data_IF_533413961294
#
_entry.id   IF_533413961294
#
_cell.length_a   1.000
_cell.length_b   1.000
_cell.length_c   1.000
_cell.angle_alpha   90.00
_cell.angle_beta   90.00
_cell.angle_gamma   90.00
#
_symmetry.space_group_name_H-M   'P 1'
#
loop_
_entity.id
_entity.type
_entity.pdbx_description
1 polymer ?
#
# COMPACT_ATOMS: atom_id res chain seq x y z
N UNK A 1 6.11 -64.86 -16.62
CA UNK A 1 5.61 -64.40 -14.77
C UNK A 1 6.74 -64.73 -14.40
N UNK A 2 6.64 -64.43 -12.68
CA UNK A 2 6.55 -63.04 -12.60
C UNK A 2 7.46 -61.50 -12.68
N UNK A 3 7.52 -60.12 -13.29
CA UNK A 3 6.11 -59.13 -12.64
C UNK A 3 6.49 -58.64 -11.69
N UNK A 4 7.15 -57.03 -11.21
CA UNK A 4 7.39 -56.08 -10.31
C UNK A 4 8.13 -56.72 -9.27
N UNK A 5 9.28 -55.93 -9.20
CA UNK A 5 10.12 -55.39 -8.77
C UNK A 5 11.06 -54.53 -8.76
N UNK A 6 10.58 -52.95 -9.57
CA UNK A 6 11.76 -51.98 -9.82
C UNK A 6 11.40 -50.65 -10.13
N UNK A 7 9.91 -50.48 -9.89
CA UNK A 7 8.73 -49.65 -9.84
C UNK A 7 9.27 -49.61 -8.18
N UNK A 8 9.00 -48.67 -7.62
CA UNK A 8 8.60 -47.75 -6.19
C UNK A 8 10.04 -47.55 -5.18
N UNK A 9 11.28 -46.71 -5.65
CA UNK A 9 11.79 -46.01 -4.55
C UNK A 9 12.52 -44.72 -5.49
N UNK A 10 10.98 -43.51 -5.97
CA UNK A 10 11.52 -42.43 -6.15
C UNK A 10 10.67 -41.90 -4.70
N UNK A 11 11.73 -42.03 -3.38
CA UNK A 11 11.50 -41.44 -2.16
C UNK A 11 12.65 -40.19 -2.50
N UNK A 12 11.47 -39.35 -2.09
CA UNK A 12 12.14 -37.31 -2.44
C UNK A 12 12.39 -37.76 -1.24
N UNK A 13 13.24 -38.29 -0.51
CA UNK A 13 14.05 -37.77 1.18
C UNK A 13 15.32 -37.21 0.65
N UNK A 14 14.89 -35.99 -0.01
CA UNK A 14 15.33 -34.40 0.43
C UNK A 14 15.38 -34.39 1.78
N UNK A 15 16.46 -34.46 2.97
CA UNK A 15 15.71 -33.93 4.49
C UNK A 15 16.16 -32.51 4.28
N UNK A 16 16.42 -32.28 3.78
CA UNK A 16 16.42 -30.34 3.44
C UNK A 16 15.32 -30.16 1.93
N UNK A 17 14.17 -30.54 1.73
CA UNK A 17 13.40 -29.79 0.90
C UNK A 17 13.00 -28.21 1.42
N UNK A 18 13.57 -27.60 0.42
CA UNK A 18 13.25 -26.34 0.21
C UNK A 18 11.48 -26.47 0.87
N UNK A 19 11.29 -25.82 2.20
CA UNK A 19 9.91 -25.92 2.68
C UNK A 19 9.02 -25.40 1.96
N UNK A 20 7.73 -25.65 1.45
CA UNK A 20 6.73 -25.43 0.37
C UNK A 20 6.86 -23.90 0.22
N UNK A 21 7.27 -23.48 -1.45
CA UNK A 21 7.23 -22.36 -1.50
C UNK A 21 5.84 -21.97 -2.34
N UNK A 22 5.58 -20.94 -1.24
CA UNK A 22 4.10 -20.68 -1.67
C UNK A 22 3.25 -19.38 -2.98
N UNK A 23 4.51 -18.98 -3.14
CA UNK A 23 4.44 -18.25 -4.16
C UNK A 23 4.64 -18.81 -5.35
N UNK A 24 5.32 -20.04 -5.53
CA UNK A 24 5.36 -20.91 -6.50
C UNK A 24 4.53 -20.63 -7.85
N UNK A 25 3.41 -20.28 -7.64
CA UNK A 25 2.52 -20.63 -8.76
C UNK A 25 1.41 -19.31 -8.69
N UNK A 26 1.91 -17.67 -8.24
CA UNK A 26 1.78 -16.68 -8.15
C UNK A 26 2.94 -16.37 -8.96
N UNK A 27 4.32 -16.56 -8.72
CA UNK A 27 5.71 -16.10 -10.05
C UNK A 27 5.25 -16.41 -11.24
N UNK A 28 4.72 -17.48 -11.35
CA UNK A 28 4.82 -18.05 -12.80
C UNK A 28 3.57 -17.66 -13.78
N UNK A 29 2.66 -16.98 -12.91
CA UNK A 29 1.51 -16.36 -13.63
C UNK A 29 1.83 -14.65 -13.54
N UNK A 30 3.08 -13.75 -13.40
CA UNK A 30 3.39 -12.69 -13.38
C UNK A 30 3.40 -12.04 -12.02
N UNK A 31 4.62 -10.99 -12.51
CA UNK A 31 5.14 -9.73 -10.73
C UNK A 31 3.82 -9.29 -10.42
N UNK A 32 3.08 -8.76 -11.23
CA UNK A 32 1.71 -8.37 -10.38
C UNK A 32 1.04 -9.51 -9.78
N UNK A 33 0.86 -10.64 -10.10
CA UNK A 33 0.14 -11.64 -9.08
C UNK A 33 1.04 -12.09 -8.25
N UNK A 34 1.95 -12.07 -8.32
CA UNK A 34 3.32 -12.68 -7.26
C UNK A 34 3.35 -11.54 -6.28
N UNK A 35 3.55 -10.26 -6.42
CA UNK A 35 3.28 -8.99 -5.18
C UNK A 35 1.66 -8.90 -4.13
N UNK A 36 0.48 -9.12 -5.35
CA UNK A 36 -0.23 -9.39 -4.42
C UNK A 36 -0.88 -10.78 -3.73
N UNK A 37 0.30 -11.37 -4.31
CA UNK A 37 -0.05 -12.74 -3.51
C UNK A 37 0.98 -12.20 -1.78
N UNK A 38 1.79 -11.93 -2.11
CA UNK A 38 2.69 -11.38 -0.84
C UNK A 38 1.73 -10.26 -0.16
N UNK A 39 0.93 -9.51 -0.48
CA UNK A 39 0.40 -8.66 -0.09
C UNK A 39 -1.25 -8.98 0.96
N UNK A 40 -1.42 -10.42 0.19
CA UNK A 40 -2.25 -10.96 0.91
C UNK A 40 -1.77 -11.98 1.49
N UNK A 41 -0.82 -12.39 1.82
CA UNK A 41 -0.43 -13.39 2.06
C UNK A 41 -0.27 -13.66 4.29
N UNK A 42 -1.04 -14.58 4.87
CA UNK A 42 -1.35 -15.28 6.15
C UNK A 42 -2.13 -13.95 6.75
N UNK A 43 -1.06 -13.65 7.68
CA UNK A 43 -1.51 -12.47 8.39
C UNK A 43 -1.52 -10.48 8.27
N UNK A 44 -0.76 -10.51 6.60
CA UNK A 44 -0.80 -9.63 5.97
C UNK A 44 -2.48 -8.69 5.49
N UNK A 45 -3.28 -10.01 4.99
CA UNK A 45 -4.45 -9.67 4.95
C UNK A 45 -5.13 -8.77 6.15
N UNK A 46 -5.02 -9.09 7.30
CA UNK A 46 -5.57 -8.46 8.47
C UNK A 46 -4.98 -6.55 8.70
N UNK A 47 -3.50 -6.56 8.29
CA UNK A 47 -3.34 -5.63 8.43
C UNK A 47 -3.70 -4.60 7.22
N UNK A 48 -3.66 -5.18 6.21
CA UNK A 48 -4.27 -4.32 4.81
C UNK A 48 -5.89 -3.46 5.05
N UNK A 49 -6.80 -4.86 5.90
CA UNK A 49 -8.17 -4.52 5.93
C UNK A 49 -8.15 -3.18 7.52
N UNK A 50 -7.13 -3.26 8.34
CA UNK A 50 -6.96 -2.07 9.56
C UNK A 50 -6.56 -0.83 8.97
N UNK A 51 -5.28 -0.73 7.75
CA UNK A 51 -4.93 0.37 6.79
C UNK A 51 -6.24 1.14 5.98
N UNK A 52 -6.95 -0.19 5.24
CA UNK A 52 -8.31 0.68 4.81
C UNK A 52 -8.62 1.13 5.33
N UNK A 53 -9.35 0.45 6.76
CA UNK A 53 -10.36 1.03 7.49
C UNK A 53 -10.09 2.33 8.35
N UNK A 54 -9.26 2.28 8.69
CA UNK A 54 -8.38 3.74 9.24
C UNK A 54 -8.39 4.76 8.13
N UNK A 55 -7.99 4.28 7.22
CA UNK A 55 -8.10 5.63 5.94
C UNK A 55 -9.06 6.27 6.01
N UNK A 56 -10.63 5.32 5.74
CA UNK A 56 -11.49 5.90 5.39
C UNK A 56 -11.91 6.82 6.76
N UNK A 57 -11.63 6.39 7.72
CA UNK A 57 -11.93 7.11 9.40
C UNK A 57 -11.16 8.03 9.28
N UNK A 58 -9.73 8.31 9.00
CA UNK A 58 -8.94 9.27 8.85
C UNK A 58 -9.19 10.65 7.93
N UNK A 59 -10.07 10.27 6.89
CA UNK A 59 -10.54 10.78 6.19
C UNK A 59 -11.72 11.44 6.13
N UNK A 60 -13.17 10.69 6.63
CA UNK A 60 -13.96 11.04 7.33
C UNK A 60 -14.10 12.07 8.37
N UNK A 61 -12.70 11.75 9.86
CA UNK A 61 -12.81 12.60 10.30
C UNK A 61 -11.55 14.26 9.98
N UNK A 62 -11.10 14.21 9.02
CA UNK A 62 -10.72 15.61 8.52
C UNK A 62 -11.74 16.22 7.57
N UNK A 63 -13.16 15.25 6.89
CA UNK A 63 -13.96 16.16 6.24
C UNK A 63 -14.56 16.92 7.15
N UNK A 64 -15.06 16.19 8.16
CA UNK A 64 -15.97 16.47 9.56
C UNK A 64 -15.38 17.91 10.03
N UNK A 65 -14.04 18.01 10.29
CA UNK A 65 -13.18 18.86 10.83
C UNK A 65 -13.79 19.94 9.82
N UNK A 66 -13.27 19.79 8.58
CA UNK A 66 -13.63 20.89 7.65
C UNK A 66 -15.07 21.53 7.40
N UNK A 67 -16.21 20.78 7.96
CA UNK A 67 -17.15 20.58 7.85
C UNK A 67 -17.69 21.76 9.15
N UNK A 68 -16.78 21.33 10.09
CA UNK A 68 -17.69 21.55 11.05
C UNK A 68 -16.88 23.64 11.09
N UNK A 69 -15.78 23.36 10.56
CA UNK A 69 -14.93 24.98 10.49
C UNK A 69 -16.22 26.05 9.97
N UNK A 70 -16.81 25.29 8.67
CA UNK A 70 -17.40 25.98 7.58
C UNK A 70 -18.53 26.27 8.73
N UNK A 71 -19.52 25.64 9.44
CA UNK A 71 -20.86 26.07 10.17
C UNK A 71 -20.42 26.78 10.75
N UNK A 72 -19.05 26.47 11.93
CA UNK A 72 -18.86 27.19 13.12
C UNK A 72 -18.71 29.23 12.47
N UNK A 73 -17.78 29.30 11.52
CA UNK A 73 -18.25 30.36 10.65
C UNK A 73 -19.31 30.77 10.66
N UNK A 74 -20.35 30.21 9.63
CA UNK A 74 -21.48 30.80 9.73
C UNK A 74 -22.56 31.01 11.08
N UNK A 75 -22.03 30.21 11.85
CA UNK A 75 -22.68 31.10 13.00
C UNK A 75 -22.53 31.72 13.49
N UNK A 76 -20.98 32.19 13.14
CA UNK A 76 -20.61 33.47 14.28
C UNK A 76 -20.81 34.74 12.91
N UNK A 77 -20.79 34.39 11.66
CA UNK A 77 -21.54 35.80 10.74
C UNK A 77 -22.33 36.35 11.41
N UNK A 78 -23.82 35.21 11.83
CA UNK A 78 -25.14 35.91 11.99
C UNK A 78 -25.30 36.29 13.34
N UNK A 79 -24.06 36.28 14.08
CA UNK A 79 -23.98 36.66 15.83
C UNK A 79 -24.04 35.56 16.77
N UNK A 80 -23.96 34.13 16.24
CA UNK A 80 -24.56 33.26 16.77
C UNK A 80 -23.35 32.61 17.68
N UNK A 81 -22.87 33.81 19.28
CA UNK A 81 -22.10 33.47 19.60
C UNK A 81 -22.09 32.25 20.80
N UNK A 82 -22.94 31.67 20.99
CA UNK A 82 -23.06 30.34 21.95
C UNK A 82 -23.16 29.16 21.50
N UNK A 83 -23.37 28.95 20.41
CA UNK A 83 -22.83 27.88 19.67
C UNK A 83 -21.13 27.29 19.49
N UNK A 84 -20.28 29.00 19.28
CA UNK A 84 -19.05 28.92 18.62
C UNK A 84 -18.40 27.89 19.68
N UNK A 85 -18.38 27.63 21.35
CA UNK A 85 -17.38 27.10 22.02
C UNK A 85 -17.72 25.74 21.92
N UNK A 86 -19.20 24.99 21.35
CA UNK A 86 -19.09 24.02 21.23
C UNK A 86 -18.48 22.95 20.09
N UNK A 87 -18.45 23.93 18.79
CA UNK A 87 -17.92 23.69 17.60
C UNK A 87 -16.31 23.90 17.45
N UNK A 88 -15.92 24.67 18.55
CA UNK A 88 -14.41 24.82 18.90
C UNK A 88 -14.10 23.29 19.59
N UNK A 89 -14.83 23.35 20.39
CA UNK A 89 -14.26 22.27 21.10
C UNK A 89 -14.31 20.77 20.35
N UNK A 90 -15.49 20.41 19.87
CA UNK A 90 -15.42 19.59 18.84
C UNK A 90 -14.31 19.77 18.05
N UNK A 91 -13.90 20.87 17.22
CA UNK A 91 -12.65 20.67 16.02
C UNK A 91 -11.61 19.98 17.02
N UNK A 92 -11.03 20.59 18.26
CA UNK A 92 -10.43 20.19 18.68
C UNK A 92 -10.29 19.04 19.31
N UNK A 93 -11.27 18.57 19.60
CA UNK A 93 -11.31 16.83 19.73
C UNK A 93 -11.03 16.10 18.63
N UNK A 94 -11.85 16.50 17.67
CA UNK A 94 -11.15 16.00 16.26
C UNK A 94 -9.82 16.11 15.64
N UNK A 95 -9.63 16.90 16.14
CA UNK A 95 -7.76 17.39 15.85
C UNK A 95 -6.89 16.93 16.73
N UNK A 96 -7.35 16.66 17.63
CA UNK A 96 -6.23 15.26 18.18
C UNK A 96 -6.52 13.72 17.73
N UNK A 97 -7.69 13.26 17.75
CA UNK A 97 -8.09 12.21 17.32
C UNK A 97 -7.57 11.62 15.77
N UNK A 98 -7.77 12.67 14.76
CA UNK A 98 -7.22 12.35 13.59
C UNK A 98 -5.66 12.14 13.14
N UNK A 99 -4.94 12.78 13.70
CA UNK A 99 -3.70 12.45 14.09
C UNK A 99 -3.44 11.03 14.30
N UNK A 100 -4.06 10.43 15.29
CA UNK A 100 -3.98 9.18 16.36
C UNK A 100 -3.81 8.07 15.25
N UNK A 101 -5.31 8.29 14.32
CA UNK A 101 -5.49 7.29 13.20
C UNK A 101 -4.58 7.23 12.38
N UNK A 102 -4.16 8.98 11.75
CA UNK A 102 -3.19 8.78 10.95
C UNK A 102 -1.50 8.31 11.02
N UNK A 103 -1.25 8.51 12.43
CA UNK A 103 0.15 7.65 13.18
C UNK A 103 -0.20 6.28 12.69
N UNK A 104 -1.24 5.72 12.98
CA UNK A 104 -1.58 4.36 13.08
C UNK A 104 -1.26 3.52 11.94
N UNK A 105 -2.34 4.21 10.80
CA UNK A 105 -2.51 3.68 9.30
C UNK A 105 -0.97 3.92 9.06
N UNK A 106 0.10 5.25 8.96
CA UNK A 106 1.23 5.22 8.58
C UNK A 106 2.11 3.79 9.29
N UNK A 107 1.74 3.95 10.41
CA UNK A 107 2.80 3.03 11.28
C UNK A 107 2.43 1.22 10.38
N UNK A 108 1.49 0.92 9.99
CA UNK A 108 1.24 -0.53 9.92
C UNK A 108 1.35 -0.36 8.38
N UNK A 109 1.29 0.67 7.17
CA UNK A 109 2.04 0.82 6.23
C UNK A 109 3.17 0.05 6.10
N UNK A 110 3.95 0.98 7.09
CA UNK A 110 5.23 0.86 7.60
C UNK A 110 5.92 -1.00 7.53
N UNK A 111 5.02 -1.39 8.49
CA UNK A 111 4.61 -2.71 9.02
C UNK A 111 5.13 -3.63 7.85
N UNK A 112 3.44 -3.76 7.19
CA UNK A 112 3.21 -4.41 5.98
C UNK A 112 4.73 -3.95 4.66
N UNK A 113 5.10 -2.96 4.48
CA UNK A 113 6.08 -2.98 4.02
C UNK A 113 7.60 -3.76 4.35
N UNK A 114 8.02 -3.58 5.86
CA UNK A 114 8.88 -4.37 5.79
C UNK A 114 8.64 -5.88 6.12
N UNK A 115 7.35 -6.28 6.13
CA UNK A 115 7.22 -7.88 5.87
C UNK A 115 7.16 -8.05 5.00
N UNK A 116 7.03 -7.71 3.80
CA UNK A 116 7.01 -7.73 2.20
C UNK A 116 8.64 -7.71 2.07
N UNK A 117 9.16 -7.42 2.65
CA UNK A 117 10.86 -7.58 2.41
C UNK A 117 11.37 -8.18 2.58
N UNK A 118 11.14 -8.56 4.45
CA UNK A 118 11.46 -9.70 4.80
C UNK A 118 11.03 -11.58 4.44
N UNK A 119 9.62 -10.81 3.77
CA UNK A 119 9.36 -12.49 2.97
C UNK A 119 9.52 -12.58 1.83
N UNK A 120 10.12 -11.79 0.76
CA UNK A 120 10.85 -11.97 -0.46
C UNK A 120 11.79 -11.82 -0.11
N UNK A 121 12.76 -11.84 0.49
CA UNK A 121 14.53 -12.14 0.92
C UNK A 121 14.35 -13.51 1.31
N UNK A 122 13.17 -13.90 2.30
CA UNK A 122 13.30 -15.19 2.79
C UNK A 122 13.13 -16.19 1.43
N UNK A 123 12.23 -15.85 0.27
CA UNK A 123 11.80 -16.90 -0.42
C UNK A 123 13.15 -16.49 -1.47
N UNK A 124 14.08 -15.44 -1.63
CA UNK A 124 14.66 -15.46 -2.17
C UNK A 124 16.05 -16.48 -2.06
N UNK A 125 16.43 -16.15 -0.81
CA UNK A 125 17.48 -16.73 0.20
C UNK A 125 17.37 -18.63 0.21
N UNK A 126 16.09 -18.97 0.33
CA UNK A 126 15.73 -20.45 0.35
C UNK A 126 16.07 -20.48 -1.52
N UNK A 127 15.74 -20.09 -2.58
CA UNK A 127 15.91 -20.54 -3.95
C UNK A 127 17.28 -20.42 -4.33
N UNK A 128 17.86 -19.41 -4.03
CA UNK A 128 19.45 -19.60 -3.82
C UNK A 128 20.01 -20.85 -3.51
N UNK A 129 20.14 -21.05 -2.25
CA UNK A 129 20.43 -22.20 -1.37
C UNK A 129 19.92 -23.47 -1.96
N UNK A 130 18.96 -23.60 -2.59
CA UNK A 130 18.29 -24.97 -3.56
C UNK A 130 19.04 -24.87 -5.07
N UNK A 131 20.04 -23.78 -5.13
CA UNK A 131 20.29 -24.25 -6.84
C UNK A 131 21.78 -25.54 -7.04
N UNK A 132 21.92 -25.48 -7.63
CA UNK A 132 23.08 -26.65 -8.40
C UNK A 132 24.31 -25.93 -7.83
N UNK A 133 25.37 -26.93 -7.87
CA UNK A 133 26.84 -26.09 -7.62
C UNK A 133 27.27 -25.69 -8.95
N UNK A 134 26.98 -25.70 -10.12
CA UNK A 134 27.33 -25.19 -11.39
C UNK A 134 26.63 -23.87 -11.66
N UNK A 135 25.81 -23.63 -10.51
CA UNK A 135 25.05 -21.94 -10.95
C UNK A 135 25.73 -21.03 -9.91
N UNK A 136 26.35 -22.04 -8.62
CA UNK A 136 27.04 -21.24 -7.55
C UNK A 136 28.50 -20.85 -8.16
N UNK A 137 29.52 -21.52 -8.96
CA UNK A 137 30.68 -21.52 -9.47
C UNK A 137 30.53 -21.06 -10.76
N UNK A 138 29.55 -20.19 -11.18
CA UNK A 138 29.38 -19.15 -12.92
C UNK A 138 28.84 -18.25 -12.19
N UNK A 139 28.37 -17.94 -10.90
CA UNK A 139 28.08 -16.48 -10.37
C UNK A 139 28.62 -16.23 -9.42
N UNK A 140 29.55 -14.55 -9.37
CA UNK A 140 30.01 -14.49 -7.73
C UNK A 140 28.53 -14.10 -6.75
N UNK A 141 29.32 -14.88 -5.91
CA UNK A 141 28.56 -14.84 -4.57
C UNK A 141 27.87 -13.55 -3.97
N UNK A 142 28.87 -12.57 -3.88
CA UNK A 142 29.21 -11.25 -3.73
C UNK A 142 28.20 -10.38 -4.37
N UNK A 143 28.04 -10.32 -5.89
CA UNK A 143 27.29 -9.95 -6.70
C UNK A 143 25.79 -10.11 -6.70
N UNK A 144 25.52 -11.77 -6.19
CA UNK A 144 24.19 -11.69 -5.96
C UNK A 144 23.42 -11.60 -4.61
N UNK A 145 24.57 -11.34 -3.46
CA UNK A 145 23.53 -10.79 -2.47
C UNK A 145 23.45 -9.30 -2.38
N UNK A 146 24.47 -8.22 -2.83
CA UNK A 146 24.09 -7.05 -3.37
C UNK A 146 22.84 -7.13 -3.99
N UNK A 147 22.57 -7.58 -4.71
CA UNK A 147 21.46 -7.44 -5.75
C UNK A 147 20.23 -8.13 -5.22
N UNK A 148 20.17 -8.51 -4.19
CA UNK A 148 19.42 -9.06 -3.32
C UNK A 148 18.79 -8.22 -2.37
N UNK A 149 19.99 -7.42 -1.20
CA UNK A 149 19.59 -6.56 -0.63
C UNK A 149 19.06 -5.27 -0.84
N UNK A 150 19.80 -4.75 -2.50
CA UNK A 150 19.31 -3.60 -3.11
C UNK A 150 18.25 -3.53 -3.76
N UNK A 151 17.54 -4.48 -4.59
CA UNK A 151 16.52 -4.82 -5.46
C UNK A 151 15.16 -4.84 -4.79
N UNK A 152 15.56 -6.07 -3.61
CA UNK A 152 14.33 -6.38 -2.51
C UNK A 152 14.15 -5.40 -1.92
N UNK A 153 15.10 -4.56 -1.33
CA UNK A 153 14.86 -3.05 -0.84
C UNK A 153 14.04 -2.62 -2.05
N UNK A 154 14.12 -2.20 -2.79
CA UNK A 154 13.53 -1.31 -4.47
C UNK A 154 12.26 -1.77 -4.27
N UNK A 155 11.77 -3.47 -4.17
CA UNK A 155 10.59 -3.93 -4.09
C UNK A 155 9.84 -3.11 -3.09
N UNK A 156 10.36 -3.07 -1.38
CA UNK A 156 9.72 -2.11 -0.69
C UNK A 156 8.96 -1.05 -1.00
N UNK A 157 10.11 -0.15 -1.42
CA UNK A 157 9.55 0.70 -2.24
C UNK A 157 8.09 1.20 -2.90
N UNK A 158 8.25 0.22 -3.74
CA UNK A 158 7.20 0.08 -5.28
C UNK A 158 6.25 -0.30 -5.08
N UNK A 159 5.91 -0.96 -3.74
CA UNK A 159 4.95 -2.19 -3.37
C UNK A 159 3.67 -1.54 -1.95
N UNK A 160 4.52 -1.56 -0.96
CA UNK A 160 3.73 -1.18 -0.19
C UNK A 160 3.23 0.79 0.34
N UNK A 161 4.24 1.37 -0.44
CA UNK A 161 3.18 2.64 -0.61
C UNK A 161 2.39 2.99 -1.51
N UNK A 162 2.28 2.46 -2.38
CA UNK A 162 1.84 2.59 -4.19
C UNK A 162 0.58 1.93 -4.01
N UNK A 163 0.11 1.10 -2.78
CA UNK A 163 -1.48 0.46 -3.24
C UNK A 163 -2.14 1.16 -2.12
N UNK A 164 -1.88 0.85 -1.09
CA UNK A 164 -2.34 2.31 0.35
C UNK A 164 -2.37 3.86 -0.33
N UNK A 165 -1.36 4.36 -0.73
CA UNK A 165 -1.38 5.86 -1.41
C UNK A 165 -2.17 5.38 -2.17
N UNK A 166 -2.49 4.89 -3.41
CA UNK A 166 -3.45 4.81 -4.31
C UNK A 166 -4.47 4.99 -3.53
N UNK A 167 -5.21 4.14 -2.49
CA UNK A 167 -6.88 4.14 -1.40
C UNK A 167 -6.52 5.50 -1.00
N UNK A 168 -5.93 5.75 -0.66
CA UNK A 168 -5.61 7.21 0.43
C UNK A 168 -6.06 8.21 -0.57
N UNK A 169 -5.25 8.18 -1.78
CA UNK A 169 -5.56 9.52 -2.81
C UNK A 169 -7.08 9.63 -3.39
N UNK A 170 -7.31 8.38 -3.38
CA UNK A 170 -8.73 7.59 -4.07
C UNK A 170 -10.13 8.57 -2.54
N UNK A 171 -9.71 8.44 -1.59
CA UNK A 171 -10.50 8.55 -0.31
C UNK A 171 -10.45 9.96 0.51
N UNK A 172 -9.34 10.18 -0.10
CA UNK A 172 -9.42 12.11 0.00
C UNK A 172 -9.84 12.88 -1.17
N UNK A 173 -10.15 12.32 -2.23
CA UNK A 173 -10.54 13.32 -3.27
C UNK A 173 -12.42 12.76 -3.10
N UNK A 174 -12.85 11.81 -2.69
CA UNK A 174 -13.93 10.87 -2.54
C UNK A 174 -14.86 11.45 -2.00
N UNK A 175 -14.16 11.56 -0.55
CA UNK A 175 -15.23 11.67 0.56
C UNK A 175 -15.83 13.18 0.73
N UNK A 176 -14.44 14.12 0.80
CA UNK A 176 -14.85 15.57 1.05
C UNK A 176 -16.11 15.91 -0.39
N UNK A 177 -16.02 15.19 -1.71
CA UNK A 177 -17.12 15.52 -2.14
C UNK A 177 -18.64 14.55 -1.92
N UNK A 178 -18.07 13.43 -1.20
CA UNK A 178 -19.86 12.99 -0.45
C UNK A 178 -20.12 13.98 0.38
N UNK A 179 -19.05 14.69 1.30
CA UNK A 179 -19.35 15.69 2.24
C UNK A 179 -20.25 17.05 2.03
N UNK A 180 -19.55 17.31 0.71
CA UNK A 180 -20.15 18.86 -0.26
C UNK A 180 -21.55 18.58 -0.04
N UNK A 181 -21.42 17.10 -0.80
CA UNK A 181 -23.41 16.87 -1.85
C UNK A 181 -24.09 16.81 -0.36
N UNK A 182 -23.60 16.51 0.46
CA UNK A 182 -24.35 16.24 2.24
C UNK A 182 -24.76 17.79 2.62
N UNK A 183 -23.60 18.41 2.38
CA UNK A 183 -24.16 19.57 3.56
C UNK A 183 -23.79 21.05 2.54
N UNK A 184 -23.75 21.24 1.41
CA UNK A 184 -23.56 22.21 0.87
C UNK A 184 -23.57 21.98 -0.79
N UNK A 185 -24.18 23.28 -1.01
CA UNK A 185 -24.95 23.29 -3.00
C UNK A 185 -24.01 22.48 -4.09
N UNK A 186 -24.30 21.43 -4.71
CA UNK A 186 -24.15 21.06 -5.21
C UNK A 186 -22.85 21.83 -6.30
N UNK A 187 -22.99 22.63 -6.60
CA UNK A 187 -22.34 23.97 -7.69
C UNK A 187 -20.67 23.98 -7.10
N UNK A 188 -20.36 24.00 -5.53
CA UNK A 188 -19.44 24.04 -4.68
C UNK A 188 -18.62 22.19 -5.62
N UNK A 189 -19.44 21.37 -6.17
CA UNK A 189 -18.40 20.29 -6.69
C UNK A 189 -17.73 20.83 -7.96
N UNK A 190 -17.99 21.89 -8.48
CA UNK A 190 -17.20 21.91 -9.84
C UNK A 190 -15.87 22.47 -9.46
N UNK A 191 -15.85 23.11 -8.05
CA UNK A 191 -14.27 22.62 -7.60
C UNK A 191 -12.86 22.13 -7.57
N UNK A 192 -13.84 21.06 -6.88
CA UNK A 192 -12.46 20.32 -6.90
C UNK A 192 -12.37 19.06 -8.18
N UNK A 193 -13.79 19.14 -9.21
CA UNK A 193 -13.59 18.46 -10.68
C UNK A 193 -12.53 18.91 -11.20
N UNK A 194 -12.85 20.55 -11.43
CA UNK A 194 -12.15 21.15 -11.96
C UNK A 194 -10.62 21.05 -11.58
N UNK A 195 -10.28 21.33 -10.81
CA UNK A 195 -8.53 20.89 -9.77
C UNK A 195 -8.59 19.61 -10.34
N UNK A 196 -9.12 18.85 -9.99
CA UNK A 196 -8.10 17.04 -10.11
C UNK A 196 -7.80 16.99 -11.74
N UNK A 197 -9.10 17.24 -12.20
CA UNK A 197 -9.12 17.68 -13.99
C UNK A 197 -7.24 18.26 -14.59
N UNK A 198 -7.41 19.33 -14.02
CA UNK A 198 -6.21 20.17 -13.85
C UNK A 198 -5.09 19.79 -13.70
N UNK A 199 -5.09 18.98 -12.37
CA UNK A 199 -3.76 18.26 -11.87
C UNK A 199 -3.85 16.97 -12.44
N UNK A 200 -4.64 16.38 -13.12
CA UNK A 200 -4.30 15.05 -14.01
C UNK A 200 -3.53 15.40 -15.43
N UNK A 201 -3.90 16.62 -15.87
CA UNK A 201 -3.21 17.24 -17.13
C UNK A 201 -1.78 17.59 -17.14
N UNK A 202 -1.56 18.36 -15.98
CA UNK A 202 -0.57 18.80 -15.30
C UNK A 202 0.29 17.85 -15.14
N UNK A 203 0.73 16.69 -14.63
CA UNK A 203 0.99 15.25 -13.87
C UNK A 203 1.07 14.47 -15.02
N UNK A 204 0.17 14.51 -16.29
CA UNK A 204 0.52 13.91 -17.62
C UNK A 204 1.67 13.99 -18.45
N UNK A 205 1.58 16.30 -18.15
CA UNK A 205 2.79 16.83 -18.93
C UNK A 205 3.97 16.51 -18.02
N UNK A 206 4.05 16.19 -16.88
CA UNK A 206 5.61 16.18 -16.14
C UNK A 206 5.42 14.95 -16.24
N UNK A 207 4.85 14.19 -16.18
CA UNK A 207 5.59 12.48 -16.92
C UNK A 207 5.60 12.44 -17.66
N UNK A 208 5.44 13.04 -18.90
CA UNK A 208 5.98 12.71 -19.94
C UNK A 208 7.54 13.59 -20.95
N UNK A 209 7.51 14.54 -19.81
CA UNK A 209 8.52 15.26 -19.77
C UNK A 209 10.05 14.56 -19.20
N UNK A 210 9.58 13.95 -17.57
CA UNK A 210 10.24 13.19 -17.33
C UNK A 210 10.50 11.39 -17.86
N UNK A 211 9.80 10.84 -18.37
CA UNK A 211 10.24 9.77 -19.27
C UNK A 211 11.27 9.05 -20.30
N UNK A 212 11.68 10.19 -20.87
CA UNK A 212 13.12 10.23 -21.65
C UNK A 212 14.27 10.42 -20.66
N UNK A 213 14.43 11.03 -19.31
CA UNK A 213 15.39 11.19 -18.47
C UNK A 213 15.28 10.27 -18.03
N UNK A 214 14.75 9.28 -17.42
CA UNK A 214 14.61 8.29 -16.39
C UNK A 214 14.90 6.97 -17.36
N UNK A 215 14.34 6.82 -18.31
CA UNK A 215 14.47 5.70 -19.70
C UNK A 215 16.28 6.08 -19.59
N UNK A 216 17.21 6.76 -19.82
CA UNK A 216 18.36 6.91 -20.53
C UNK A 216 19.33 6.95 -19.15
N UNK A 217 18.89 6.45 -17.57
CA UNK A 217 19.47 5.98 -16.49
C UNK A 217 19.18 4.19 -16.43
#
# INVERSE_FOLDING_TARGET
MPKHAFEDIQTNTSEFSAGKDYFQKARKKGVLRWIIAHIFHGTNKIFILVVLFTTIIASILASTISVSIGIAVDQFSIGGIGSLIFYTVTILILGLITPIFRLLNYSLREILAQRLERDTRKEFYGMLLGKSQSFHDKQRVGDLMSRVTDDVRMLNFLISPAVSLIFESFTTLVIPIFFILLNYPVQLIFEPILFTILFLISLRRYNKKLSPVTGSL
#
